data_IF_971646726633
#
_entry.id   IF_971646726633
#
_cell.length_a   1.000
_cell.length_b   1.000
_cell.length_c   1.000
_cell.angle_alpha   90.00
_cell.angle_beta   90.00
_cell.angle_gamma   90.00
#
_symmetry.space_group_name_H-M   'P 1'
#
loop_
_entity.id
_entity.type
_entity.pdbx_description
1 polymer ?
#
# COMPACT_ATOMS: atom_id res chain seq x y z
N UNK A 1 -4.04 -2.23 -3.43
CA UNK A 1 -3.46 -2.83 -2.89
C UNK A 1 -3.93 -4.09 -1.72
N UNK A 2 -5.14 -3.81 -0.66
CA UNK A 2 -5.74 -4.55 -0.17
C UNK A 2 -6.11 -6.16 -0.61
N UNK A 3 -6.43 -5.87 -2.36
CA UNK A 3 -6.54 -7.39 -3.39
C UNK A 3 -5.30 -7.94 -3.17
N UNK A 4 -4.22 -7.14 -3.41
CA UNK A 4 -2.80 -7.39 -3.96
C UNK A 4 -2.28 -8.33 -2.81
N UNK A 5 -2.29 -7.72 -1.04
CA UNK A 5 -2.12 -8.48 -0.11
C UNK A 5 -2.97 -10.03 0.06
N UNK A 6 -4.36 -9.66 0.02
CA UNK A 6 -5.35 -10.99 0.07
C UNK A 6 -5.05 -11.92 -1.14
N UNK A 7 -4.45 -11.51 -2.31
CA UNK A 7 -3.89 -12.87 -3.13
C UNK A 7 -2.85 -13.52 -2.93
N UNK A 8 -1.95 -12.89 -2.34
CA UNK A 8 -0.47 -13.22 -1.95
C UNK A 8 -1.08 -13.69 -0.33
N UNK A 9 -1.87 -14.01 0.48
CA UNK A 9 -1.91 -14.57 1.66
C UNK A 9 -1.21 -13.26 3.01
N UNK A 10 -0.93 -12.43 2.01
CA UNK A 10 -0.23 -10.85 3.21
C UNK A 10 -1.37 -10.28 3.71
N UNK A 11 -0.84 -9.68 5.14
CA UNK A 11 -1.65 -8.68 6.12
C UNK A 11 -1.11 -7.66 6.49
N UNK A 12 -2.02 -6.26 6.18
CA UNK A 12 -1.68 -4.76 6.41
C UNK A 12 -0.56 -4.66 7.15
N UNK A 13 -0.62 -5.35 8.54
CA UNK A 13 0.58 -5.52 9.46
C UNK A 13 2.13 -6.19 8.59
N UNK A 14 1.70 -7.12 7.40
CA UNK A 14 3.34 -7.22 7.26
C UNK A 14 3.70 -6.54 5.99
N UNK A 15 2.75 -5.70 5.50
CA UNK A 15 3.31 -4.83 4.70
C UNK A 15 3.84 -3.88 5.93
N UNK A 16 3.34 -3.05 6.75
CA UNK A 16 3.53 -2.29 8.01
C UNK A 16 4.66 -2.54 8.30
N UNK A 17 5.32 -3.33 9.02
CA UNK A 17 6.50 -4.35 8.85
C UNK A 17 7.45 -3.85 7.75
N UNK A 18 7.59 -4.49 6.80
CA UNK A 18 8.10 -4.52 5.38
C UNK A 18 8.66 -2.86 5.39
N UNK A 19 7.69 -1.75 5.38
CA UNK A 19 8.16 -0.47 5.41
C UNK A 19 8.47 0.13 6.45
N UNK A 20 8.50 -0.46 7.50
CA UNK A 20 8.68 0.15 8.71
C UNK A 20 8.17 1.41 9.45
N UNK A 21 6.72 1.24 8.98
CA UNK A 21 5.79 1.67 9.91
C UNK A 21 4.90 0.92 10.82
N UNK A 22 4.13 1.79 11.46
CA UNK A 22 2.93 1.01 12.53
C UNK A 22 2.03 0.47 11.44
N UNK A 23 0.91 -0.65 12.17
CA UNK A 23 0.10 -1.34 11.55
C UNK A 23 -0.97 -0.19 11.69
N UNK A 24 -0.95 1.07 12.85
CA UNK A 24 -2.42 2.13 12.76
C UNK A 24 -1.70 3.13 11.58
N UNK A 25 -0.59 3.43 11.45
CA UNK A 25 -0.03 4.35 10.43
C UNK A 25 -0.39 4.01 8.72
N UNK A 26 -0.51 2.01 9.27
CA UNK A 26 -0.43 1.97 7.71
C UNK A 26 -2.37 1.74 7.28
N UNK A 27 -3.04 1.54 8.98
CA UNK A 27 -4.44 1.80 8.23
C UNK A 27 -4.97 2.68 7.75
N UNK A 28 -4.59 3.84 8.64
CA UNK A 28 -4.43 5.86 8.35
C UNK A 28 -4.40 5.51 6.85
N UNK A 29 -3.18 5.00 5.77
CA UNK A 29 -2.99 5.17 4.42
C UNK A 29 -4.21 4.30 3.53
N UNK A 30 -4.17 3.09 4.40
CA UNK A 30 -5.46 2.54 3.36
C UNK A 30 -7.16 2.76 3.79
N UNK A 31 -7.21 3.67 4.64
CA UNK A 31 -8.85 4.45 5.05
C UNK A 31 -8.68 5.60 4.30
N UNK A 32 -7.69 5.79 3.30
CA UNK A 32 -7.54 7.34 2.70
C UNK A 32 -7.09 8.93 4.04
N UNK A 33 -6.94 8.30 5.30
CA UNK A 33 -6.45 9.24 6.19
C UNK A 33 -5.35 9.76 6.25
N UNK A 34 -4.49 9.10 5.56
CA UNK A 34 -3.17 9.65 5.50
C UNK A 34 -2.50 9.23 3.76
N UNK A 35 -1.79 10.01 3.58
CA UNK A 35 -1.29 9.89 1.83
C UNK A 35 -0.06 8.74 2.09
N UNK A 36 0.14 8.21 0.40
CA UNK A 36 1.09 7.80 0.28
C UNK A 36 2.18 8.74 -0.23
N UNK A 37 3.69 8.47 0.26
CA UNK A 37 4.50 9.30 -0.20
C UNK A 37 5.63 8.48 -1.11
N UNK A 38 6.38 8.83 -1.53
CA UNK A 38 7.86 8.39 -2.25
C UNK A 38 8.23 6.76 -1.93
N UNK A 39 8.68 7.28 -0.51
CA UNK A 39 9.54 6.23 0.00
C UNK A 39 9.04 4.95 0.07
N UNK A 40 7.66 5.19 0.61
CA UNK A 40 6.51 4.13 1.13
C UNK A 40 6.05 3.16 0.10
N UNK A 41 5.96 4.24 -1.15
CA UNK A 41 5.60 3.29 -2.55
C UNK A 41 6.97 2.35 -3.04
N UNK A 42 7.96 3.65 -3.07
CA UNK A 42 9.05 2.06 -3.03
C UNK A 42 9.67 1.27 -2.47
N UNK A 43 9.30 1.38 -1.17
CA UNK A 43 9.27 0.04 -0.17
C UNK A 43 8.08 -0.78 -0.43
N UNK A 44 6.72 -0.45 -0.61
CA UNK A 44 5.74 -1.17 -0.91
C UNK A 44 6.35 -1.97 -2.17
N UNK A 45 6.95 -1.84 -3.48
CA UNK A 45 7.09 -2.00 -4.29
C UNK A 45 8.43 -3.16 -4.40
N UNK A 46 9.04 -2.66 -3.90
CA UNK A 46 10.18 -4.18 -2.84
C UNK A 46 9.46 -5.04 -2.45
N UNK A 47 8.76 -4.69 -1.59
CA UNK A 47 7.83 -5.87 -1.02
C UNK A 47 6.80 -6.96 -1.70
N UNK A 48 6.17 -5.70 -2.83
CA UNK A 48 5.58 -6.99 -4.17
C UNK A 48 5.92 -7.18 -5.20
N UNK A 49 7.62 -7.16 -5.14
CA UNK A 49 8.30 -7.66 -5.90
C UNK A 49 8.12 -7.24 -7.36
N UNK A 50 7.62 -5.93 -7.11
CA UNK A 50 7.38 -4.62 -8.95
C UNK A 50 7.50 -3.32 -8.95
N UNK A 51 7.47 -2.93 -10.12
CA UNK A 51 7.72 -1.18 -10.31
C UNK A 51 6.93 -0.61 -9.38
N UNK A 52 7.77 0.62 -8.63
CA UNK A 52 6.39 1.46 -8.44
C UNK A 52 5.96 1.97 -9.50
N UNK A 53 6.20 2.03 -10.72
CA UNK A 53 5.22 2.68 -11.46
C UNK A 53 3.76 1.48 -11.60
N UNK A 54 3.92 0.12 -10.86
CA UNK A 54 2.99 -0.70 -10.82
C UNK A 54 1.62 -0.78 -10.07
N UNK A 55 2.45 -0.29 -8.98
CA UNK A 55 1.60 0.37 -7.88
C UNK A 55 0.67 1.20 -8.35
N UNK A 56 1.65 2.15 -8.81
CA UNK A 56 0.76 3.52 -9.36
C UNK A 56 -0.07 3.18 -10.39
N UNK A 57 0.14 2.88 -11.35
CA UNK A 57 -0.60 2.52 -12.68
C UNK A 57 -1.31 1.38 -12.83
N UNK A 58 -1.49 0.28 -11.82
CA UNK A 58 -2.26 -0.25 -11.76
C UNK A 58 -3.57 -0.15 -11.13
N UNK A 59 -4.76 1.09 -11.24
CA UNK A 59 -5.43 1.53 -11.29
C UNK A 59 -5.41 2.80 -11.60
N UNK A 60 -6.24 3.39 -13.12
CA UNK A 60 -6.68 4.82 -13.73
C UNK A 60 -7.29 5.35 -12.65
N UNK A 61 -7.04 6.15 -12.22
CA UNK A 61 -8.07 7.39 -11.51
C UNK A 61 -9.16 6.86 -10.15
N UNK A 62 -8.51 5.97 -9.80
CA UNK A 62 -9.56 5.60 -8.31
C UNK A 62 -8.53 5.97 -7.04
N UNK A 63 -8.47 7.02 -6.46
CA UNK A 63 -7.91 7.45 -5.85
C UNK A 63 -7.67 6.19 -4.34
N UNK A 64 -6.67 5.50 -3.96
CA UNK A 64 -6.85 4.62 -3.37
C UNK A 64 -7.55 5.43 -1.60
N UNK A 65 -8.07 6.29 -1.56
CA UNK A 65 -9.09 7.66 -0.12
C UNK A 65 -10.35 7.13 -0.52
N UNK A 66 -11.00 6.29 -1.87
CA UNK A 66 -12.13 6.18 -1.58
C UNK A 66 -12.84 5.23 -0.59
N UNK A 67 -13.10 6.02 0.34
CA UNK A 67 -13.48 5.88 1.96
C UNK A 67 -15.33 5.50 1.14
N UNK A 68 -15.55 4.29 1.07
CA UNK A 68 -17.10 3.92 1.43
C UNK A 68 -16.88 3.50 3.22
#
# INVERSE_FOLDING_TARGET
>A
MRVALAANGLQQKDLAAAIGITSASMSAKFTGKANWNLVDIEKASDFFNVKPEALVAGHGFEPWTSGL
#
